data_IF_626595656382
#
_entry.id   IF_626595656382
#
_cell.length_a   1.000
_cell.length_b   1.000
_cell.length_c   1.000
_cell.angle_alpha   90.00
_cell.angle_beta   90.00
_cell.angle_gamma   90.00
#
_symmetry.space_group_name_H-M   'P 1'
#
loop_
_entity.id
_entity.type
_entity.pdbx_description
1 polymer ?
#
# COMPACT_ATOMS: atom_id res chain seq x y z
N UNK A 1 -50.90 -75.06 42.04
CA UNK A 1 -50.78 -73.86 42.29
C UNK A 1 -49.29 -73.33 42.25
N UNK A 2 -49.30 -72.39 41.06
CA UNK A 2 -48.58 -72.27 40.27
C UNK A 2 -48.42 -70.48 40.43
N UNK A 3 -47.63 -69.90 41.02
CA UNK A 3 -47.28 -68.74 41.33
C UNK A 3 -46.55 -67.48 40.35
N UNK A 4 -47.51 -67.08 39.54
CA UNK A 4 -46.78 -66.25 38.64
C UNK A 4 -45.83 -64.93 39.56
N UNK A 5 -44.66 -64.95 38.94
CA UNK A 5 -43.70 -63.27 38.96
C UNK A 5 -44.19 -62.39 38.07
N UNK A 6 -44.58 -61.51 38.60
CA UNK A 6 -44.33 -60.35 37.79
C UNK A 6 -43.11 -59.62 38.11
N UNK A 7 -42.50 -59.54 36.56
CA UNK A 7 -41.24 -58.66 36.61
C UNK A 7 -41.90 -57.07 36.49
N UNK A 8 -41.35 -55.95 36.76
CA UNK A 8 -41.91 -54.80 36.25
C UNK A 8 -40.99 -54.39 35.25
N UNK A 9 -41.16 -54.09 34.44
CA UNK A 9 -40.58 -53.22 33.03
C UNK A 9 -40.35 -52.20 33.44
N UNK A 10 -38.70 -51.79 33.73
CA UNK A 10 -38.23 -50.19 33.66
C UNK A 10 -37.37 -50.11 31.92
N UNK A 11 -38.47 -49.64 31.48
CA UNK A 11 -37.81 -49.05 29.85
C UNK A 11 -37.11 -48.03 30.48
N UNK A 12 -35.53 -48.41 29.94
CA UNK A 12 -34.44 -47.58 29.48
C UNK A 12 -34.67 -46.38 28.71
N UNK A 13 -35.05 -45.19 28.95
CA UNK A 13 -35.58 -44.51 28.32
C UNK A 13 -33.68 -43.58 27.86
N UNK A 14 -33.24 -43.92 26.64
CA UNK A 14 -31.65 -43.74 26.49
C UNK A 14 -31.75 -42.24 25.57
N UNK A 15 -31.70 -41.22 26.02
CA UNK A 15 -31.75 -39.53 25.80
C UNK A 15 -30.42 -39.66 24.88
N UNK A 16 -30.92 -39.65 23.47
CA UNK A 16 -29.77 -39.56 22.33
C UNK A 16 -29.64 -38.04 22.57
N UNK A 17 -28.81 -36.91 23.54
CA UNK A 17 -28.84 -35.63 23.19
C UNK A 17 -27.74 -35.61 21.47
N UNK A 18 -28.16 -35.26 20.74
CA UNK A 18 -27.25 -34.88 19.62
C UNK A 18 -26.82 -33.44 19.55
N UNK A 19 -25.61 -33.64 20.23
CA UNK A 19 -24.91 -32.28 19.79
C UNK A 19 -25.07 -31.71 19.11
N UNK A 20 -25.54 -30.65 18.42
CA UNK A 20 -25.80 -29.74 17.74
C UNK A 20 -24.04 -29.20 17.39
N UNK A 21 -23.32 -29.12 17.16
CA UNK A 21 -21.78 -28.57 17.15
C UNK A 21 -22.17 -27.56 15.72
N UNK A 22 -22.30 -26.47 16.28
CA UNK A 22 -22.69 -25.35 15.81
C UNK A 22 -20.84 -25.04 15.17
N UNK A 23 -20.77 -24.91 13.70
CA UNK A 23 -18.87 -25.05 13.60
C UNK A 23 -19.31 -23.55 12.91
N UNK A 24 -18.79 -22.84 13.64
CA UNK A 24 -18.97 -21.20 13.57
C UNK A 24 -17.95 -21.21 12.41
N UNK A 25 -18.08 -21.00 11.22
CA UNK A 25 -17.40 -20.76 10.40
C UNK A 25 -16.60 -19.19 10.35
N UNK A 26 -15.43 -19.06 11.35
CA UNK A 26 -14.71 -17.55 11.53
C UNK A 26 -14.28 -17.06 10.01
N UNK A 27 -15.17 -16.96 8.94
CA UNK A 27 -15.23 -16.15 7.92
C UNK A 27 -14.52 -14.80 8.01
N UNK A 28 -13.31 -14.77 7.90
CA UNK A 28 -12.70 -13.15 8.17
C UNK A 28 -12.86 -12.92 6.47
N UNK A 29 -14.15 -11.97 6.44
CA UNK A 29 -14.76 -11.32 5.62
C UNK A 29 -13.12 -10.62 5.17
N UNK A 30 -13.45 -10.60 4.00
CA UNK A 30 -11.67 -10.21 3.10
C UNK A 30 -11.95 -9.07 2.80
N UNK A 31 -11.01 -7.43 3.28
CA UNK A 31 -11.46 -6.21 3.26
C UNK A 31 -11.80 -5.43 2.09
N UNK A 32 -12.59 -4.97 2.03
CA UNK A 32 -13.21 -4.64 0.59
C UNK A 32 -11.83 -3.08 0.51
N UNK A 33 -11.10 -3.16 -0.04
CA UNK A 33 -10.14 -2.44 -0.83
C UNK A 33 -11.08 -1.84 -2.30
N UNK A 34 -10.93 -0.61 -2.02
CA UNK A 34 -11.16 0.05 -3.88
C UNK A 34 -9.71 0.35 -4.76
N UNK A 35 -8.70 -0.02 -4.33
CA UNK A 35 -7.48 -0.19 -4.81
C UNK A 35 -7.25 -1.96 -5.03
N UNK A 36 -6.51 -2.28 -6.14
CA UNK A 36 -6.34 -3.69 -6.58
C UNK A 36 -5.13 -4.37 -5.82
N UNK A 37 -6.32 -5.32 -4.83
CA UNK A 37 -5.41 -6.13 -4.13
C UNK A 37 -4.22 -6.97 -4.56
N UNK A 38 -3.21 -6.47 -3.96
CA UNK A 38 -1.56 -7.72 -4.06
C UNK A 38 -1.69 -8.16 -3.27
N UNK A 39 -1.75 -8.32 -2.30
CA UNK A 39 -1.63 -9.01 -1.23
C UNK A 39 -0.95 -10.18 -1.51
N UNK A 40 0.23 -10.81 -0.86
CA UNK A 40 0.98 -11.66 -1.02
C UNK A 40 2.42 -11.96 -2.28
N UNK A 41 2.10 -10.65 -2.84
CA UNK A 41 3.38 -10.47 -3.32
C UNK A 41 4.94 -10.44 -3.13
N UNK A 42 5.69 -10.92 -3.69
CA UNK A 42 6.89 -10.87 -3.67
C UNK A 42 7.83 -10.07 -3.96
N UNK A 43 7.24 -8.86 -4.47
CA UNK A 43 7.94 -7.62 -5.12
C UNK A 43 8.00 -6.27 -4.46
N UNK A 44 8.84 -5.62 -5.16
CA UNK A 44 8.79 -3.87 -4.50
C UNK A 44 9.60 -4.10 -2.94
N UNK A 45 9.93 -5.11 -2.66
CA UNK A 45 11.02 -5.24 -1.59
C UNK A 45 12.35 -4.68 -1.57
N UNK A 46 12.99 -4.52 -0.21
CA UNK A 46 14.75 -4.24 0.00
C UNK A 46 15.09 -3.01 -1.16
N UNK A 47 14.29 -2.44 -1.30
CA UNK A 47 15.09 -0.76 -1.48
C UNK A 47 15.74 -0.07 -0.75
N UNK A 48 16.85 0.97 -1.31
CA UNK A 48 17.38 1.25 -0.29
C UNK A 48 17.98 2.78 -1.25
N UNK A 49 17.85 3.54 -0.89
CA UNK A 49 17.71 5.06 -2.00
C UNK A 49 17.90 6.31 -0.52
N UNK A 50 18.93 6.88 -1.22
CA UNK A 50 18.79 8.20 -0.56
C UNK A 50 17.60 9.59 -0.99
N UNK A 51 17.32 9.82 0.09
CA UNK A 51 16.01 10.82 -0.09
C UNK A 51 16.56 12.23 -0.25
N UNK A 52 15.94 13.72 -0.52
CA UNK A 52 16.48 14.56 -0.77
C UNK A 52 16.79 15.49 0.36
N UNK A 53 17.43 14.75 1.58
CA UNK A 53 18.74 15.31 2.50
C UNK A 53 19.75 14.25 2.31
N UNK A 54 19.79 13.66 1.91
CA UNK A 54 21.17 12.60 1.21
C UNK A 54 20.83 11.49 2.52
N UNK A 55 20.18 11.60 3.04
CA UNK A 55 19.60 10.31 4.31
C UNK A 55 19.50 8.65 3.20
N UNK A 56 20.18 7.88 3.77
CA UNK A 56 19.59 6.57 2.96
C UNK A 56 18.20 5.93 3.62
N UNK A 57 17.44 5.71 2.79
CA UNK A 57 16.11 5.25 3.49
C UNK A 57 16.16 3.93 3.02
N UNK A 58 14.82 2.82 3.89
CA UNK A 58 14.58 2.06 3.66
C UNK A 58 13.12 2.03 4.23
N UNK A 59 12.44 0.66 3.60
CA UNK A 59 10.79 0.66 4.14
C UNK A 59 11.23 0.42 5.88
N UNK A 60 11.98 0.02 6.04
CA UNK A 60 11.96 -0.08 7.57
C UNK A 60 12.01 0.85 8.59
N UNK A 61 12.50 1.86 8.03
CA UNK A 61 12.11 2.96 8.61
C UNK A 61 11.14 4.39 8.39
N UNK A 62 10.07 3.44 8.20
CA UNK A 62 8.22 3.62 7.80
C UNK A 62 7.56 2.64 8.86
N UNK A 63 8.37 1.88 9.61
CA UNK A 63 7.61 0.91 10.14
C UNK A 63 6.00 1.06 11.16
N UNK A 64 5.66 1.00 11.22
CA UNK A 64 3.92 1.19 11.56
C UNK A 64 3.27 2.51 11.29
N UNK A 65 3.64 2.61 9.93
CA UNK A 65 2.79 3.55 9.18
C UNK A 65 2.54 2.83 7.69
N UNK A 66 1.01 3.00 7.78
CA UNK A 66 0.74 2.63 6.09
C UNK A 66 1.82 3.63 5.34
N UNK A 67 2.26 3.10 3.73
CA UNK A 67 3.49 3.81 2.70
C UNK A 67 3.21 3.68 1.63
N UNK A 68 2.88 4.96 1.18
CA UNK A 68 2.25 5.21 -0.20
C UNK A 68 3.24 5.64 -1.09
N UNK A 69 3.88 4.49 -2.30
CA UNK A 69 4.87 5.18 -2.96
C UNK A 69 4.91 5.38 -4.46
N UNK A 70 4.95 6.34 -4.94
CA UNK A 70 4.68 7.10 -6.39
C UNK A 70 5.72 7.01 -6.75
N UNK A 71 6.52 7.00 -8.71
CA UNK A 71 7.45 6.97 -9.01
C UNK A 71 7.07 8.09 -10.18
N UNK A 72 7.64 9.11 -10.42
CA UNK A 72 7.63 10.32 -11.18
C UNK A 72 8.55 11.23 -11.52
N UNK A 73 8.55 12.25 -11.71
CA UNK A 73 9.50 13.42 -12.18
C UNK A 73 8.92 14.35 -12.09
N UNK A 74 10.01 15.38 -11.15
CA UNK A 74 9.64 17.16 -11.23
C UNK A 74 8.82 17.20 -11.98
N UNK A 75 9.15 17.65 -13.17
CA UNK A 75 9.12 18.35 -14.42
C UNK A 75 7.84 18.04 -15.61
N UNK A 76 7.26 16.81 -14.51
CA UNK A 76 5.95 16.07 -15.36
C UNK A 76 4.76 17.68 -15.08
N UNK A 77 3.60 17.86 -16.26
CA UNK A 77 2.79 18.73 -15.83
C UNK A 77 1.83 18.38 -15.38
N UNK A 78 1.30 16.96 -15.02
CA UNK A 78 -0.04 16.48 -14.67
C UNK A 78 -0.10 15.39 -14.19
N UNK A 79 0.11 14.66 -14.46
CA UNK A 79 0.20 13.19 -13.61
C UNK A 79 0.67 13.28 -12.19
N UNK A 80 1.96 13.69 -11.94
CA UNK A 80 2.67 14.06 -11.02
C UNK A 80 1.78 14.72 -9.91
N UNK A 81 1.69 15.95 -10.39
CA UNK A 81 1.15 16.92 -8.94
C UNK A 81 -0.50 16.52 -9.13
N UNK A 82 -0.88 15.69 -9.52
CA UNK A 82 -2.12 15.30 -9.34
C UNK A 82 -2.35 13.94 -8.00
N UNK A 83 -1.18 13.01 -8.74
CA UNK A 83 -0.87 11.97 -7.40
C UNK A 83 -0.55 12.29 -6.35
N UNK A 84 -0.09 13.45 -5.96
CA UNK A 84 0.82 13.91 -4.80
C UNK A 84 -0.15 14.70 -4.19
N UNK A 85 -1.10 15.23 -4.77
CA UNK A 85 -2.16 16.24 -4.06
C UNK A 85 -3.10 15.24 -3.62
N UNK A 86 -3.65 13.98 -4.42
CA UNK A 86 -4.60 13.20 -4.13
C UNK A 86 -4.00 12.57 -2.39
N UNK A 87 -2.68 12.10 -2.16
CA UNK A 87 -1.74 11.67 -1.32
C UNK A 87 -1.93 13.02 -0.14
N UNK A 88 -1.85 14.22 -0.31
CA UNK A 88 -1.74 15.15 0.60
C UNK A 88 -3.49 15.36 1.05
N UNK A 89 -4.32 14.98 -0.02
CA UNK A 89 -5.41 15.61 0.35
C UNK A 89 -6.15 13.65 1.38
N UNK A 90 -5.24 13.14 1.08
CA UNK A 90 -6.03 11.19 1.66
C UNK A 90 -5.12 11.47 3.35
N UNK A 91 -4.43 12.07 3.45
CA UNK A 91 -3.47 12.69 4.88
C UNK A 91 -4.74 13.72 5.58
N UNK A 92 -5.47 14.03 4.66
CA UNK A 92 -5.71 15.64 5.66
C UNK A 92 -7.73 14.74 6.23
N UNK A 93 -8.21 13.87 4.90
CA UNK A 93 -9.06 12.71 5.26
C UNK A 93 -8.97 12.00 6.28
N UNK A 94 -7.64 11.28 6.33
CA UNK A 94 -7.68 10.31 8.34
C UNK A 94 -7.80 11.25 8.88
N UNK A 95 -7.88 12.44 9.34
CA UNK A 95 -7.40 12.93 10.68
C UNK A 95 -6.42 12.98 11.38
N UNK A 96 -6.45 12.42 12.54
CA UNK A 96 -5.40 12.10 13.25
C UNK A 96 -4.59 11.03 12.78
N UNK A 97 -4.91 9.82 12.01
CA UNK A 97 -4.29 8.82 11.21
C UNK A 97 -3.60 9.46 10.22
N UNK A 98 -3.71 11.07 9.45
CA UNK A 98 -2.83 10.93 8.67
C UNK A 98 -1.00 11.08 8.65
N UNK A 99 -1.04 11.57 10.33
CA UNK A 99 0.60 11.41 10.69
C UNK A 99 1.42 9.85 10.25
N UNK A 100 0.02 9.05 10.66
CA UNK A 100 0.38 7.52 10.26
C UNK A 100 0.61 6.92 8.59
N UNK A 101 0.00 7.90 8.02
CA UNK A 101 0.15 7.64 6.23
C UNK A 101 1.58 8.52 5.95
N UNK A 102 2.81 7.17 5.29
CA UNK A 102 4.24 8.09 4.90
C UNK A 102 3.70 8.15 2.97
N UNK A 103 3.26 9.59 2.44
CA UNK A 103 3.82 9.79 0.69
C UNK A 103 5.33 9.13 0.51
N UNK A 104 5.91 8.44 -0.33
CA UNK A 104 7.13 8.53 -0.44
C UNK A 104 6.92 8.57 -2.59
N UNK A 105 7.75 9.52 -2.75
CA UNK A 105 7.99 9.60 -4.48
C UNK A 105 9.49 9.63 -4.46
N UNK A 106 9.63 8.25 -5.28
CA UNK A 106 11.05 8.01 -6.30
C UNK A 106 11.11 8.81 -7.55
N UNK A 107 12.09 9.31 -7.70
CA UNK A 107 12.06 10.28 -9.11
C UNK A 107 12.20 9.04 -10.23
N UNK A 108 12.24 8.81 -11.43
CA UNK A 108 12.72 8.32 -12.79
C UNK A 108 13.50 9.14 -13.61
N UNK A 109 13.73 10.57 -13.12
CA UNK A 109 14.83 11.50 -13.79
C UNK A 109 16.04 11.75 -12.81
N UNK A 110 16.93 10.87 -12.15
CA UNK A 110 17.40 11.50 -11.36
C UNK A 110 18.44 12.39 -12.10
N UNK A 111 19.06 12.50 -13.70
CA UNK A 111 19.60 13.49 -14.44
C UNK A 111 19.18 15.11 -13.72
N UNK A 112 17.63 15.29 -13.95
CA UNK A 112 17.52 16.78 -13.55
C UNK A 112 16.65 16.48 -12.64
N UNK A 113 16.14 15.64 -11.58
CA UNK A 113 15.90 16.16 -10.09
C UNK A 113 16.71 15.77 -8.86
N UNK A 114 17.36 17.22 -8.98
CA UNK A 114 18.67 17.31 -7.81
C UNK A 114 18.19 16.70 -6.47
N UNK A 115 18.80 16.94 -5.44
CA UNK A 115 18.26 16.58 -4.02
C UNK A 115 17.44 17.94 -3.91
N UNK A 116 18.04 19.29 -4.31
CA UNK A 116 17.17 20.48 -3.72
C UNK A 116 15.63 21.02 -4.54
N UNK A 117 15.75 20.39 -5.96
CA UNK A 117 14.55 20.68 -6.88
C UNK A 117 13.67 19.33 -6.11
N UNK A 118 13.95 18.20 -5.77
CA UNK A 118 12.74 17.35 -5.03
C UNK A 118 12.68 18.23 -3.71
N UNK A 119 13.42 18.49 -3.11
CA UNK A 119 13.07 18.75 -1.64
C UNK A 119 12.02 20.25 -1.92
N UNK A 120 12.14 21.74 -2.85
CA UNK A 120 11.50 22.37 -3.36
C UNK A 120 9.88 21.46 -3.25
N UNK A 121 10.01 20.82 -4.53
CA UNK A 121 8.83 20.33 -4.89
C UNK A 121 8.18 19.55 -4.04
N UNK A 122 8.28 18.21 -3.13
CA UNK A 122 7.81 17.38 -2.17
C UNK A 122 7.19 19.25 -1.14
N UNK A 123 7.60 20.00 -0.87
CA UNK A 123 7.26 21.21 0.18
C UNK A 123 5.73 21.57 -0.30
N UNK A 124 5.25 21.10 -1.68
CA UNK A 124 4.42 21.53 -2.35
C UNK A 124 2.98 21.18 -1.92
N UNK A 125 3.15 20.06 -0.73
CA UNK A 125 2.69 19.04 -0.88
C UNK A 125 2.28 18.39 0.12
N UNK A 126 3.43 18.58 0.94
CA UNK A 126 3.46 18.70 2.89
C UNK A 126 4.87 18.24 3.44
N UNK A 127 4.95 18.77 4.66
CA UNK A 127 6.48 19.00 5.00
C UNK A 127 6.82 17.21 5.26
N UNK A 128 6.33 16.62 5.54
CA UNK A 128 6.56 15.26 5.81
C UNK A 128 6.32 13.98 4.39
N UNK A 129 6.67 14.92 3.29
CA UNK A 129 6.88 14.01 1.94
C UNK A 129 8.17 13.57 1.49
N UNK A 130 8.42 12.65 1.76
CA UNK A 130 9.84 12.33 1.47
C UNK A 130 9.92 12.16 -0.63
N UNK A 131 10.93 12.64 -1.00
CA UNK A 131 11.40 11.90 -2.87
C UNK A 131 12.62 11.16 -2.13
N UNK A 132 12.77 10.28 -2.97
CA UNK A 132 13.83 9.16 -3.19
C UNK A 132 14.62 9.69 -4.65
N UNK A 133 15.86 9.79 -4.36
CA UNK A 133 16.52 9.66 -5.62
C UNK A 133 17.72 8.73 -5.84
N UNK A 134 17.31 7.52 -6.45
CA UNK A 134 18.24 6.62 -7.06
C UNK A 134 19.14 6.93 -7.74
N UNK A 135 20.46 6.41 -7.90
CA UNK A 135 21.26 6.68 -8.47
C UNK A 135 21.13 6.05 -10.18
N UNK A 136 22.30 6.51 -11.04
CA UNK A 136 21.72 5.78 -12.52
C UNK A 136 21.76 4.23 -12.63
N UNK A 137 22.56 3.59 -11.71
CA UNK A 137 22.88 2.66 -11.61
C UNK A 137 21.54 1.41 -10.75
N UNK A 138 21.34 2.53 -9.42
CA UNK A 138 19.51 2.02 -8.54
C UNK A 138 18.40 2.09 -9.55
N UNK A 139 18.49 2.78 -10.21
CA UNK A 139 17.18 3.47 -11.04
C UNK A 139 16.37 1.89 -12.15
N UNK A 140 17.26 1.70 -12.71
CA UNK A 140 16.78 0.10 -13.44
C UNK A 140 16.14 -0.92 -12.44
N UNK A 141 17.64 -0.99 -11.07
CA UNK A 141 17.00 -1.78 -10.28
C UNK A 141 15.53 -1.59 -9.69
N UNK A 142 15.60 -0.81 -9.05
CA UNK A 142 14.25 -0.33 -8.13
C UNK A 142 13.08 -0.06 -9.22
N UNK A 143 12.84 0.15 -10.55
CA UNK A 143 11.72 0.28 -11.37
C UNK A 143 12.02 -1.05 -11.54
N UNK A 144 12.36 -2.17 -11.49
CA UNK A 144 12.18 -3.68 -12.11
C UNK A 144 11.24 -4.09 -11.07
N UNK A 145 12.29 -3.98 -9.67
CA UNK A 145 11.48 -4.63 -8.96
C UNK A 145 10.15 -4.34 -8.36
N UNK A 146 9.59 -2.62 -8.39
CA UNK A 146 8.63 -2.50 -8.41
C UNK A 146 7.70 -2.64 -9.63
N UNK A 147 7.92 -2.98 -11.08
CA UNK A 147 7.38 -3.16 -11.95
C UNK A 147 6.83 -2.72 -12.87
N UNK A 148 8.03 -1.14 -12.33
CA UNK A 148 7.51 0.18 -13.29
C UNK A 148 8.32 0.39 -14.52
N UNK A 149 7.72 0.15 -15.59
CA UNK A 149 7.88 0.71 -17.12
C UNK A 149 8.07 2.54 -16.87
N UNK A 150 9.29 3.11 -16.93
CA UNK A 150 9.78 4.25 -17.79
C UNK A 150 10.72 4.56 -19.19
N UNK A 151 10.76 4.98 -19.67
CA UNK A 151 11.37 5.57 -20.68
C UNK A 151 11.48 7.11 -21.06
N UNK A 152 12.54 7.78 -21.49
CA UNK A 152 12.68 9.17 -21.72
C UNK A 152 12.37 9.25 -23.50
N UNK A 153 11.44 10.17 -23.57
CA UNK A 153 10.82 10.63 -24.79
C UNK A 153 11.63 11.83 -25.31
N UNK A 154 12.62 12.15 -26.37
CA UNK A 154 13.55 13.12 -26.81
C UNK A 154 12.06 14.03 -27.11
N UNK A 155 12.65 15.79 -26.79
CA UNK A 155 11.48 16.74 -27.52
C UNK A 155 12.12 17.42 -28.57
N UNK A 156 11.66 18.66 -28.95
CA UNK A 156 12.32 19.25 -29.82
C UNK A 156 13.79 19.59 -30.10
N UNK A 157 14.52 19.84 -28.60
CA UNK A 157 15.65 20.54 -28.57
C UNK A 157 16.38 19.33 -27.73
N UNK A 158 17.88 19.25 -27.47
CA UNK A 158 18.60 18.14 -26.87
C UNK A 158 18.52 18.28 -25.56
N UNK A 159 18.36 18.89 -25.02
CA UNK A 159 17.77 19.30 -23.31
C UNK A 159 16.16 19.24 -23.13
N UNK A 160 15.40 18.93 -23.95
CA UNK A 160 13.68 19.16 -23.88
C UNK A 160 13.74 17.38 -24.43
N UNK A 161 13.14 17.19 -22.82
CA UNK A 161 12.33 15.94 -23.02
C UNK A 161 11.61 15.39 -22.10
N UNK A 162 10.40 14.46 -21.84
CA UNK A 162 9.72 14.04 -21.24
C UNK A 162 9.80 12.77 -20.76
N UNK A 163 9.21 12.49 -19.63
CA UNK A 163 9.40 10.58 -19.25
C UNK A 163 8.13 9.80 -19.27
N UNK A 164 8.34 9.01 -20.04
CA UNK A 164 6.43 8.16 -19.67
C UNK A 164 7.26 6.87 -19.01
N UNK A 165 6.22 7.15 -17.91
CA UNK A 165 6.18 6.18 -16.49
C UNK A 165 4.88 5.81 -16.29
N UNK A 166 4.82 4.40 -15.58
CA UNK A 166 3.65 3.88 -14.54
C UNK A 166 3.12 5.05 -14.18
N UNK A 167 1.93 5.18 -14.11
CA UNK A 167 0.94 6.26 -13.41
C UNK A 167 0.41 5.83 -12.08
N UNK A 168 0.42 4.64 -11.58
CA UNK A 168 -0.13 3.89 -10.74
C UNK A 168 0.78 3.83 -9.21
N UNK A 169 0.07 3.78 -7.92
CA UNK A 169 0.86 3.83 -7.06
C UNK A 169 0.76 2.49 -5.63
N UNK A 170 1.70 2.16 -5.16
CA UNK A 170 1.91 0.85 -3.95
C UNK A 170 1.53 1.21 -3.08
N UNK A 171 0.54 0.95 -1.92
CA UNK A 171 0.25 1.03 -0.99
C UNK A 171 0.88 -0.28 -0.15
N UNK A 172 1.82 0.08 1.03
CA UNK A 172 2.03 -1.07 1.94
C UNK A 172 1.47 -0.87 3.22
N UNK A 173 1.66 -1.75 4.36
CA UNK A 173 0.76 -1.70 5.02
C UNK A 173 1.91 -1.41 6.28
N UNK A 174 1.45 -1.35 7.49
CA UNK A 174 2.28 -1.54 9.13
C UNK A 174 3.79 -1.99 8.88
N UNK A 175 3.18 -3.36 8.77
CA UNK A 175 4.41 -4.27 8.34
C UNK A 175 5.23 -4.17 7.43
N UNK A 176 5.52 -3.57 6.51
CA UNK A 176 5.93 -2.99 5.41
C UNK A 176 5.51 -4.42 4.38
N UNK A 177 4.95 -4.79 4.46
CA UNK A 177 4.22 -6.13 2.67
C UNK A 177 3.20 -5.14 2.21
N UNK A 178 3.63 -5.07 0.88
CA UNK A 178 2.98 -4.72 -0.10
C UNK A 178 1.18 -5.32 -0.05
N UNK A 179 0.68 -3.95 -0.71
CA UNK A 179 -0.91 -4.70 -0.05
C UNK A 179 -1.62 -4.39 -1.51
N UNK A 180 -1.41 -3.04 -1.58
CA UNK A 180 -2.15 -2.61 -3.30
C UNK A 180 -1.61 -1.79 -3.78
N UNK A 181 -2.36 -1.83 -5.12
CA UNK A 181 -1.76 -1.19 -6.37
C UNK A 181 -3.15 -0.27 -6.72
N UNK A 182 -2.78 1.03 -6.52
CA UNK A 182 -3.57 2.10 -6.30
C UNK A 182 -3.72 2.72 -7.96
N UNK A 183 -4.47 2.74 -8.85
CA UNK A 183 -4.78 3.61 -10.60
C UNK A 183 -4.37 4.83 -10.04
N UNK A 184 -4.25 5.65 -11.07
CA UNK A 184 -3.76 6.88 -11.20
C UNK A 184 -5.60 7.36 -11.18
N UNK A 185 -5.57 8.23 -10.34
CA UNK A 185 -6.89 9.34 -11.07
C UNK A 185 -8.08 8.44 -10.09
N UNK A 186 -7.56 7.43 -8.81
CA UNK A 186 -8.60 6.98 -7.94
C UNK A 186 -9.51 7.63 -6.67
N UNK A 187 -8.64 9.03 -6.59
CA UNK A 187 -8.85 9.62 -5.39
C UNK A 187 -9.05 9.41 -4.45
N UNK A 188 -8.77 10.98 -3.65
CA UNK A 188 -8.06 10.47 -2.39
C UNK A 188 -8.59 9.77 -0.93
N UNK A 189 -10.02 9.92 -1.59
CA UNK A 189 -11.17 9.26 -0.66
C UNK A 189 -10.93 7.71 -0.67
N UNK A 190 -10.58 7.37 -1.85
CA UNK A 190 -10.32 6.06 -2.18
C UNK A 190 -9.57 5.52 -1.59
N UNK A 191 -7.96 6.18 -1.75
CA UNK A 191 -6.83 5.81 -1.18
C UNK A 191 -6.83 5.87 0.62
N UNK A 192 -7.65 7.04 1.01
CA UNK A 192 -8.21 7.03 2.70
C UNK A 192 -8.64 6.22 3.51
N UNK A 193 -9.74 5.26 2.53
CA UNK A 193 -10.75 4.39 2.99
C UNK A 193 -9.26 3.20 3.02
N UNK A 194 -9.10 3.06 1.81
CA UNK A 194 -7.63 1.64 1.82
C UNK A 194 -6.76 1.99 3.13
N UNK A 195 -6.44 3.07 3.36
CA UNK A 195 -4.91 3.09 4.48
C UNK A 195 -6.06 3.24 5.44
N UNK A 196 -7.01 3.33 6.01
CA UNK A 196 -7.26 3.15 7.39
C UNK A 196 -7.74 1.88 7.61
N UNK A 197 -8.53 0.61 6.50
CA UNK A 197 -8.61 -0.53 6.94
C UNK A 197 -6.94 -1.38 6.81
N UNK A 198 -6.06 -0.27 6.42
CA UNK A 198 -4.26 -1.25 6.57
C UNK A 198 -4.06 -0.93 8.26
N UNK A 199 -4.72 0.15 8.44
CA UNK A 199 -3.85 0.96 9.86
C UNK A 199 -4.39 0.41 10.78
N UNK A 200 -5.86 -0.50 10.56
CA UNK A 200 -6.97 -1.11 11.74
C UNK A 200 -6.13 -2.57 11.13
N UNK A 201 -5.14 -2.95 10.69
CA UNK A 201 -4.42 -4.34 10.86
C UNK A 201 -5.12 -5.82 10.26
N UNK A 202 -5.83 -5.27 9.11
CA UNK A 202 -6.87 -6.42 8.08
C UNK A 202 -6.32 -6.12 7.16
#
# INVERSE_FOLDING_TARGET
MVKRRIFPQWALALGMVSGLVALVGCGQDKPAFRGVDITGADYAQGWELSDQNGQVRTLKDYAGKAVVVFFGYTQCPDVCPTALQEMAEAKQLLGADGARLQSIFITVDPERDTPELLQAYMANFGADFVALRPTAEQLPKVTKDFKIYYKKVEGKTATSYTMDHSAGSFTFDPQGRIRLYNRHASGAAALAADVKILLSGK
#
